data_IF_319088655715
#
_entry.id   IF_319088655715
#
_cell.length_a   1.000
_cell.length_b   1.000
_cell.length_c   1.000
_cell.angle_alpha   90.00
_cell.angle_beta   90.00
_cell.angle_gamma   90.00
#
_symmetry.space_group_name_H-M   'P 1'
#
loop_
_entity.id
_entity.type
_entity.pdbx_description
1 polymer ?
#
# COMPACT_ATOMS: atom_id res chain seq x y z
N UNK A 1 -34.53 28.81 1.73
CA UNK A 1 -33.79 27.86 2.99
C UNK A 1 -33.34 26.34 2.70
N UNK A 2 -31.85 26.45 1.99
CA UNK A 2 -31.70 25.14 1.78
C UNK A 2 -31.53 24.30 3.11
N UNK A 3 -32.51 22.81 3.14
CA UNK A 3 -32.10 22.18 4.17
C UNK A 3 -31.12 20.34 3.37
N UNK A 4 -30.11 20.65 3.99
CA UNK A 4 -28.73 20.10 4.07
C UNK A 4 -29.66 18.35 4.53
N UNK A 5 -29.92 17.57 4.27
CA UNK A 5 -30.05 16.03 4.49
C UNK A 5 -28.52 14.92 4.47
N UNK A 6 -27.58 15.34 5.06
CA UNK A 6 -26.50 14.34 5.17
C UNK A 6 -26.95 13.08 4.84
N UNK A 7 -26.49 12.39 3.34
CA UNK A 7 -26.26 10.95 3.28
C UNK A 7 -24.98 10.51 4.09
N UNK A 8 -24.67 9.83 4.60
CA UNK A 8 -23.40 9.38 6.09
C UNK A 8 -22.61 8.65 4.65
N UNK A 9 -21.46 9.29 4.47
CA UNK A 9 -20.55 8.58 3.91
C UNK A 9 -20.31 7.55 4.90
N UNK A 10 -20.31 6.33 4.54
CA UNK A 10 -19.86 5.19 5.36
C UNK A 10 -17.91 4.94 4.91
N UNK A 11 -17.31 5.93 5.93
CA UNK A 11 -15.99 6.06 5.90
C UNK A 11 -15.66 4.54 6.48
N UNK A 12 -15.76 3.46 5.86
CA UNK A 12 -15.29 2.23 6.43
C UNK A 12 -13.77 2.03 6.84
N UNK A 13 -13.21 2.55 7.85
CA UNK A 13 -11.56 2.53 8.40
C UNK A 13 -11.13 1.13 8.23
N UNK A 14 -10.59 0.56 7.62
CA UNK A 14 -10.48 -0.79 7.49
C UNK A 14 -11.16 -2.02 7.01
N UNK A 15 -11.30 -2.26 6.29
CA UNK A 15 -11.66 -3.58 5.45
C UNK A 15 -10.09 -3.58 4.81
N UNK A 16 -9.50 -5.03 5.50
CA UNK A 16 -8.32 -5.66 4.72
C UNK A 16 -8.88 -5.97 3.11
N UNK A 17 -8.07 -4.68 2.05
CA UNK A 17 -7.88 -5.29 0.42
C UNK A 17 -7.22 -6.10 0.34
N UNK A 18 -7.74 -7.80 0.03
CA UNK A 18 -6.74 -8.39 -0.26
C UNK A 18 -6.59 -8.21 -1.66
N UNK A 19 -7.45 -7.73 -2.82
CA UNK A 19 -7.57 -7.91 -4.17
C UNK A 19 -5.92 -7.04 -4.88
N UNK A 20 -6.23 -5.80 -3.73
CA UNK A 20 -5.52 -4.73 -4.25
C UNK A 20 -4.13 -5.00 -3.81
N UNK A 21 -3.66 -6.31 -2.67
CA UNK A 21 -2.48 -6.55 -2.06
C UNK A 21 -2.22 -7.71 -3.43
N UNK A 22 -2.53 -8.14 -3.43
CA UNK A 22 -2.57 -9.32 -4.80
C UNK A 22 -1.82 -8.93 -6.01
N UNK A 23 -2.38 -8.00 -6.29
CA UNK A 23 -2.50 -7.07 -7.77
C UNK A 23 -1.17 -6.36 -7.51
N UNK A 24 -0.85 -5.52 -6.30
CA UNK A 24 0.60 -5.44 -6.38
C UNK A 24 1.72 -6.45 -6.01
N UNK A 25 1.40 -7.31 -5.36
CA UNK A 25 2.89 -8.52 -4.94
C UNK A 25 2.70 -9.05 -6.97
N UNK A 26 2.09 -9.23 -7.47
CA UNK A 26 2.50 -9.24 -8.97
C UNK A 26 3.07 -8.74 -9.70
N UNK A 27 2.06 -7.41 -9.43
CA UNK A 27 2.96 -6.17 -10.10
C UNK A 27 5.19 -6.68 -9.68
N UNK A 28 4.90 -6.63 -8.23
CA UNK A 28 6.24 -6.22 -7.71
C UNK A 28 7.08 -7.97 -8.24
N UNK A 29 6.34 -8.71 -8.48
CA UNK A 29 6.59 -10.37 -8.85
C UNK A 29 7.39 -9.51 -10.63
N UNK A 30 6.51 -9.30 -10.88
CA UNK A 30 6.89 -8.93 -12.32
C UNK A 30 7.80 -8.03 -12.28
N UNK A 31 8.11 -6.71 -12.52
CA UNK A 31 9.05 -5.88 -12.32
C UNK A 31 10.37 -6.05 -11.58
N UNK A 32 10.32 -7.28 -10.93
CA UNK A 32 11.71 -7.64 -9.74
C UNK A 32 11.84 -8.96 -9.52
N UNK A 33 10.61 -10.17 -9.92
CA UNK A 33 10.61 -11.30 -9.50
C UNK A 33 10.11 -11.62 -7.87
N UNK A 34 10.48 -12.36 -7.11
CA UNK A 34 10.37 -13.09 -6.21
C UNK A 34 10.93 -12.07 -5.07
N UNK A 35 12.43 -11.69 -5.24
CA UNK A 35 13.44 -11.49 -4.62
C UNK A 35 12.73 -9.68 -4.26
N UNK A 36 12.58 -9.30 -5.22
CA UNK A 36 12.00 -7.58 -4.85
C UNK A 36 10.42 -7.84 -4.37
N UNK A 37 9.51 -9.07 -4.52
CA UNK A 37 8.47 -9.39 -3.77
C UNK A 37 8.62 -8.80 -2.38
N UNK A 38 10.19 -9.80 -1.86
CA UNK A 38 10.19 -9.67 -0.52
C UNK A 38 10.57 -8.40 -0.28
N UNK A 39 11.31 -7.32 -1.12
CA UNK A 39 11.80 -6.46 -0.47
C UNK A 39 11.05 -5.22 -0.34
N UNK A 40 10.25 -5.44 -1.66
CA UNK A 40 9.05 -4.13 -1.20
C UNK A 40 8.68 -4.40 -0.17
N UNK A 41 7.33 -6.03 0.48
CA UNK A 41 7.24 -6.09 1.83
C UNK A 41 7.77 -6.01 2.68
N UNK A 42 9.41 -6.16 2.91
CA UNK A 42 9.58 -5.33 4.32
C UNK A 42 10.15 -3.93 4.18
N UNK A 43 9.98 -3.21 2.84
CA UNK A 43 10.02 -1.92 3.22
C UNK A 43 9.24 -1.22 3.08
N UNK A 44 7.77 -1.68 2.46
CA UNK A 44 6.68 -1.05 3.18
C UNK A 44 6.14 -0.83 4.39
N UNK A 45 6.43 -2.26 4.92
CA UNK A 45 6.48 -2.46 6.39
C UNK A 45 7.10 -1.58 7.34
N UNK A 46 8.66 -1.39 6.63
CA UNK A 46 8.66 -0.55 7.73
C UNK A 46 9.04 1.03 7.52
N UNK A 47 8.51 1.36 6.85
CA UNK A 47 7.83 2.95 6.15
C UNK A 47 6.76 3.13 7.05
N UNK A 48 5.82 2.12 7.10
CA UNK A 48 4.02 2.26 7.99
C UNK A 48 4.68 1.91 9.23
N UNK A 49 5.34 1.37 9.73
CA UNK A 49 5.62 0.97 11.14
C UNK A 49 6.18 2.24 11.36
N UNK A 50 6.66 3.69 11.28
CA UNK A 50 7.33 4.91 11.70
C UNK A 50 6.30 5.58 11.98
N UNK A 51 5.19 5.61 11.31
CA UNK A 51 3.32 6.18 11.40
C UNK A 51 2.31 5.32 12.38
N UNK A 52 2.89 4.22 11.72
CA UNK A 52 1.88 3.34 12.63
C UNK A 52 2.24 2.12 13.73
N UNK A 53 2.57 2.30 14.82
CA UNK A 53 3.51 1.47 16.10
C UNK A 53 2.51 0.33 15.96
N UNK A 54 2.48 -0.54 15.00
CA UNK A 54 2.04 -2.13 14.92
C UNK A 54 3.11 -3.12 14.62
N UNK A 55 3.22 -4.14 15.87
CA UNK A 55 3.99 -5.04 16.36
C UNK A 55 3.52 -6.69 15.31
N UNK A 56 2.41 -6.13 14.46
CA UNK A 56 2.08 -7.55 13.30
C UNK A 56 1.13 -8.51 14.54
N UNK A 57 0.77 -8.08 15.63
CA UNK A 57 -0.11 -8.75 16.41
C UNK A 57 -1.72 -7.95 16.93
N UNK A 58 -2.25 -8.27 17.18
CA UNK A 58 -3.41 -7.82 17.72
C UNK A 58 -4.35 -7.39 16.44
N UNK A 59 -5.31 -6.19 16.84
CA UNK A 59 -5.35 -5.60 15.62
C UNK A 59 -4.58 -4.75 14.57
N UNK A 60 -4.82 -4.64 13.44
CA UNK A 60 -4.70 -3.44 12.63
C UNK A 60 -4.40 -2.38 12.95
N UNK A 61 -4.11 -1.33 13.19
CA UNK A 61 -4.43 -0.08 13.17
C UNK A 61 -5.25 0.66 12.44
N UNK A 62 -6.24 1.62 12.53
CA UNK A 62 -6.82 2.05 11.37
C UNK A 62 -5.63 2.88 10.55
N UNK A 63 -6.03 2.59 9.42
CA UNK A 63 -4.83 3.67 8.35
C UNK A 63 -3.77 2.62 8.01
N UNK A 64 -3.20 1.77 8.93
CA UNK A 64 -2.03 1.05 8.57
C UNK A 64 -1.86 0.61 7.43
N UNK A 65 -3.42 -0.26 7.07
CA UNK A 65 -3.34 -1.12 5.82
C UNK A 65 -3.11 -0.58 4.19
N UNK A 66 -3.60 0.84 4.19
CA UNK A 66 -3.92 2.11 3.51
C UNK A 66 -2.35 2.32 3.05
N UNK A 67 -1.92 2.39 4.17
CA UNK A 67 -0.58 3.43 4.17
C UNK A 67 0.65 2.57 3.60
N UNK A 68 0.61 1.29 3.79
CA UNK A 68 1.68 0.12 3.73
C UNK A 68 1.22 0.02 2.25
N UNK A 69 0.01 -0.24 1.68
CA UNK A 69 -0.29 -0.92 0.31
C UNK A 69 0.00 1.06 -0.95
N UNK A 70 0.04 2.29 -0.45
CA UNK A 70 0.56 3.48 -0.66
C UNK A 70 1.63 3.27 -0.76
N UNK A 71 2.96 2.90 -0.06
CA UNK A 71 3.99 2.43 -0.08
C UNK A 71 4.62 1.52 -0.98
N UNK A 72 3.85 0.61 -0.86
CA UNK A 72 4.16 -0.58 -1.85
C UNK A 72 4.02 -0.47 -3.34
N UNK A 73 2.62 0.76 -3.35
CA UNK A 73 2.77 0.98 -4.73
C UNK A 73 4.00 1.94 -5.09
N UNK A 74 4.25 2.82 -4.47
CA UNK A 74 4.96 3.96 -4.56
C UNK A 74 6.78 3.13 -5.01
N UNK A 75 7.24 2.30 -4.60
CA UNK A 75 8.31 1.45 -4.32
C UNK A 75 8.39 0.37 -5.33
N UNK A 76 7.32 0.18 -5.86
CA UNK A 76 6.98 -0.57 -7.26
C UNK A 76 7.46 0.67 -8.98
N UNK A 77 6.50 1.87 -8.74
CA UNK A 77 6.73 2.67 -9.24
C UNK A 77 8.68 3.12 -9.64
N UNK A 78 8.90 3.56 -8.16
CA UNK A 78 9.99 3.84 -8.24
C UNK A 78 11.23 2.77 -9.22
N UNK A 79 11.21 1.34 -8.98
CA UNK A 79 12.01 0.19 -9.11
C UNK A 79 11.63 0.40 -11.07
N UNK A 80 10.24 0.70 -11.67
CA UNK A 80 9.96 0.74 -13.07
C UNK A 80 10.39 1.85 -13.56
N UNK A 81 10.67 3.10 -12.76
CA UNK A 81 11.41 4.22 -13.01
C UNK A 81 12.93 3.92 -13.18
N UNK A 82 13.58 3.17 -12.60
CA UNK A 82 15.09 2.94 -12.43
C UNK A 82 15.35 1.85 -13.80
N UNK A 83 14.38 0.92 -14.16
CA UNK A 83 14.68 -0.19 -15.38
C UNK A 83 14.25 0.58 -16.64
N UNK A 84 13.64 1.71 -16.71
CA UNK A 84 13.62 2.47 -17.96
C UNK A 84 14.17 3.03 -18.38
N UNK A 85 15.24 2.74 -19.69
CA UNK A 85 16.28 2.76 -20.03
C UNK A 85 16.25 4.50 -20.44
N UNK A 86 17.06 5.13 -19.94
CA UNK A 86 16.77 6.45 -20.29
C UNK A 86 17.20 6.59 -21.60
N UNK A 87 15.63 7.51 -22.23
CA UNK A 87 15.82 7.50 -23.68
C UNK A 87 16.75 9.07 -23.64
N UNK A 88 18.02 8.86 -24.53
CA UNK A 88 18.64 9.86 -24.64
C UNK A 88 17.88 10.73 -26.03
#
# INVERSE_FOLDING_TARGET
>A
MIKVVSSAVVSSAGAYEPDRQDELMGDAEAVGGRAFVHEVTYLATELTTRDFSWSGHGPEPAGYRQAWLDHVQQIIADRRAQLRPRQG
#
